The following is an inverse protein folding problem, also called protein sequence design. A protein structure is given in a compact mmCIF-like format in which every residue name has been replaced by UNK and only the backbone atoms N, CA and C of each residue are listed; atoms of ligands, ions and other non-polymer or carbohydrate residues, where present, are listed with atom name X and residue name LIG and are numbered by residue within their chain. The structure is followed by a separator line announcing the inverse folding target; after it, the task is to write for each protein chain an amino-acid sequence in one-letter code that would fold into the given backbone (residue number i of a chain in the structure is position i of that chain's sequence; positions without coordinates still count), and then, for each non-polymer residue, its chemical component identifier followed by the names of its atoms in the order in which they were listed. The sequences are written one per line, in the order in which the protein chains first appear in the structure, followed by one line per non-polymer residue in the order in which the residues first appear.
data_IF_602944773937
#
_entry.id   IF_602944773937
#
_cell.length_a   1.000
_cell.length_b   1.000
_cell.length_c   1.000
_cell.angle_alpha   90.00
_cell.angle_beta   90.00
_cell.angle_gamma   90.00
#
_symmetry.space_group_name_H-M   'P 1'
#
loop_
_entity.id
_entity.type
_entity.pdbx_description
1 polymer ?
#
# COMPACT_ATOMS: atom_id res chain seq x y z
N UNK A 1 24.27 -5.82 -31.04
CA UNK A 1 23.35 -6.98 -31.33
C UNK A 1 21.77 -6.26 -30.41
N UNK A 2 21.07 -5.59 -30.71
CA UNK A 2 19.52 -5.43 -30.42
C UNK A 2 19.68 -6.27 -29.53
N UNK A 3 19.35 -6.00 -27.81
CA UNK A 3 18.88 -6.88 -27.53
C UNK A 3 17.25 -6.77 -27.37
N UNK A 4 16.59 -7.70 -27.70
CA UNK A 4 15.08 -7.67 -28.14
C UNK A 4 14.92 -7.41 -26.69
N UNK A 5 14.35 -6.62 -26.13
CA UNK A 5 13.73 -6.18 -25.13
C UNK A 5 12.29 -6.68 -24.85
N UNK A 6 12.29 -7.75 -24.17
CA UNK A 6 11.25 -8.72 -24.03
C UNK A 6 10.55 -8.09 -22.93
N UNK A 7 8.95 -7.26 -23.46
CA UNK A 7 8.30 -6.78 -22.31
C UNK A 7 8.00 -7.77 -21.48
N UNK A 8 8.05 -7.45 -19.60
CA UNK A 8 7.96 -8.40 -18.56
C UNK A 8 6.46 -8.15 -18.71
N UNK A 9 5.47 -9.06 -18.65
CA UNK A 9 4.21 -9.07 -18.25
C UNK A 9 4.05 -9.10 -16.65
N UNK A 10 3.67 -8.01 -16.06
CA UNK A 10 3.05 -8.16 -14.50
C UNK A 10 2.05 -8.08 -14.08
N UNK A 11 1.19 -9.25 -13.15
CA UNK A 11 0.02 -9.49 -12.97
C UNK A 11 -0.47 -7.98 -11.55
N UNK A 12 -1.19 -7.35 -11.54
CA UNK A 12 -1.16 -6.46 -10.67
C UNK A 12 -2.68 -6.95 -9.98
N UNK A 13 -3.11 -7.49 -8.53
CA UNK A 13 -4.01 -7.57 -7.89
C UNK A 13 -4.38 -6.53 -6.93
N UNK A 14 -5.55 -5.85 -6.77
CA UNK A 14 -6.07 -5.07 -6.10
C UNK A 14 -5.55 -3.65 -6.95
N UNK A 15 -5.38 -3.82 -8.17
CA UNK A 15 -5.16 -2.79 -9.48
C UNK A 15 -5.68 -1.24 -9.26
N UNK A 16 -7.37 -1.30 -8.69
CA UNK A 16 -8.04 -0.05 -8.52
C UNK A 16 -7.88 0.47 -7.45
N UNK A 17 -7.41 -0.05 -6.45
CA UNK A 17 -7.15 0.76 -5.58
C UNK A 17 -5.77 1.76 -5.36
N UNK A 18 -5.82 2.60 -4.08
CA UNK A 18 -4.63 3.34 -4.04
C UNK A 18 -2.70 2.88 -4.13
N UNK A 19 -2.69 1.59 -3.82
CA UNK A 19 -1.40 1.11 -3.69
C UNK A 19 -1.52 0.51 -5.45
N UNK A 20 -2.21 -0.55 -6.10
CA UNK A 20 -1.98 -1.08 -7.50
C UNK A 20 -2.56 -0.30 -8.25
N UNK A 21 -2.87 1.16 -8.06
CA UNK A 21 -3.27 1.98 -8.89
C UNK A 21 -1.90 2.36 -9.38
N UNK A 22 -1.25 2.85 -8.48
CA UNK A 22 0.05 3.77 -8.32
C UNK A 22 1.48 2.68 -8.81
N UNK A 23 1.10 1.37 -8.34
CA UNK A 23 1.96 0.36 -8.98
C UNK A 23 1.83 0.32 -10.75
N UNK A 24 0.79 0.37 -10.84
CA UNK A 24 0.42 -0.27 -12.09
C UNK A 24 0.96 0.69 -13.12
N UNK A 25 0.68 2.38 -12.69
CA UNK A 25 1.22 3.79 -13.54
C UNK A 25 2.39 3.45 -13.72
N UNK A 26 3.59 2.92 -12.32
CA UNK A 26 4.65 2.98 -12.27
C UNK A 26 5.34 2.11 -13.12
N UNK A 27 4.74 1.33 -13.01
CA UNK A 27 4.93 -0.01 -14.17
C UNK A 27 5.10 0.48 -15.80
N UNK A 28 3.76 1.07 -16.39
CA UNK A 28 3.42 1.41 -17.38
C UNK A 28 4.85 2.78 -17.71
N UNK A 29 4.89 3.45 -16.56
CA UNK A 29 5.84 4.86 -17.11
C UNK A 29 6.91 4.04 -17.95
N UNK A 30 7.41 2.84 -16.96
CA UNK A 30 8.67 2.53 -17.27
C UNK A 30 9.19 1.95 -18.81
N UNK A 31 8.71 1.49 -19.36
CA UNK A 31 8.21 1.10 -20.68
C UNK A 31 8.76 -0.35 -20.89
N UNK A 32 9.35 -1.25 -20.04
CA UNK A 32 9.63 -2.13 -20.45
C UNK A 32 8.92 -3.24 -19.50
N UNK A 33 7.73 -2.80 -18.82
CA UNK A 33 6.64 -3.76 -18.53
C UNK A 33 5.20 -3.70 -19.37
N UNK A 34 4.63 -4.67 -19.76
CA UNK A 34 3.15 -4.86 -19.55
C UNK A 34 2.42 -4.82 -18.18
N UNK A 35 1.47 -4.28 -18.05
CA UNK A 35 0.51 -4.18 -16.79
C UNK A 35 -0.61 -5.01 -17.11
N UNK A 36 -0.93 -6.24 -16.45
CA UNK A 36 -2.10 -7.10 -16.06
C UNK A 36 -2.71 -6.58 -14.96
N UNK A 37 -3.62 -5.91 -14.99
CA UNK A 37 -4.80 -5.42 -13.99
C UNK A 37 -6.40 -6.64 -13.79
N UNK A 38 -5.61 -7.07 -12.95
CA UNK A 38 -7.23 -8.12 -12.00
C UNK A 38 -8.24 -7.00 -11.22
N UNK A 39 -8.94 -7.07 -12.24
CA UNK A 39 -10.53 -6.19 -11.57
C UNK A 39 -11.52 -7.27 -11.64
N UNK A 40 -12.67 -6.71 -10.47
CA UNK A 40 -13.54 -7.55 -10.68
C UNK A 40 -15.23 -7.05 -11.36
N UNK A 41 -15.14 -5.64 -11.80
CA UNK A 41 -15.25 -5.11 -12.98
C UNK A 41 -14.65 -4.20 -13.62
N UNK A 42 -15.08 -4.56 -14.64
CA UNK A 42 -14.15 -4.04 -15.98
C UNK A 42 -14.68 -2.49 -16.32
N UNK A 43 -15.84 -2.33 -15.99
CA UNK A 43 -16.55 -1.45 -16.38
C UNK A 43 -16.33 0.06 -15.23
N UNK A 44 -15.85 -0.24 -14.23
CA UNK A 44 -15.86 0.78 -13.15
C UNK A 44 -14.69 1.82 -13.11
N UNK A 45 -15.27 3.17 -13.15
CA UNK A 45 -14.16 4.29 -13.98
C UNK A 45 -12.64 4.03 -13.77
N UNK A 46 -12.21 3.90 -12.46
CA UNK A 46 -10.73 3.16 -12.38
C UNK A 46 -10.26 2.15 -13.04
N UNK A 47 -11.28 0.81 -12.76
CA UNK A 47 -10.84 0.17 -14.15
C UNK A 47 -10.41 0.54 -15.62
N UNK A 48 -11.10 1.40 -15.82
CA UNK A 48 -10.95 1.89 -17.85
C UNK A 48 -10.35 2.91 -17.51
N UNK A 49 -9.69 3.86 -16.62
CA UNK A 49 -8.23 4.31 -16.47
C UNK A 49 -7.37 3.76 -16.39
N UNK A 50 -7.03 2.86 -16.08
CA UNK A 50 -5.93 1.75 -16.11
C UNK A 50 -5.79 1.35 -17.45
N UNK A 51 -6.95 0.98 -18.09
CA UNK A 51 -7.05 0.12 -19.95
C UNK A 51 -6.58 1.73 -20.30
N UNK A 52 -7.43 2.87 -20.00
CA UNK A 52 -6.22 3.93 -21.27
C UNK A 52 -5.07 4.35 -20.49
N UNK A 53 -4.89 4.11 -19.97
CA UNK A 53 -3.23 4.12 -19.26
C UNK A 53 -2.69 2.95 -20.14
N UNK A 54 -3.04 2.14 -20.78
CA UNK A 54 -1.82 0.93 -21.28
C UNK A 54 -2.53 -0.41 -21.02
N UNK A 55 -2.79 -0.43 -19.36
CA UNK A 55 -3.02 -1.88 -19.10
C UNK A 55 -4.30 -2.93 -19.86
N UNK A 56 -4.02 -4.02 -19.57
CA UNK A 56 -4.98 -4.95 -19.91
C UNK A 56 -6.02 -5.27 -18.86
N UNK A 57 -6.74 -5.24 -19.00
CA UNK A 57 -7.77 -5.67 -17.98
C UNK A 57 -8.19 -7.19 -18.22
N UNK A 58 -7.98 -7.93 -16.73
CA UNK A 58 -8.32 -9.80 -16.82
C UNK A 58 -9.82 -9.09 -15.47
N UNK A 59 -10.94 -9.83 -15.88
CA UNK A 59 -11.83 -10.27 -14.87
C UNK A 59 -11.25 -11.33 -14.29
N UNK A 60 -11.46 -11.30 -12.83
CA UNK A 60 -11.21 -12.17 -12.15
C UNK A 60 -11.71 -12.07 -10.43
N UNK A 61 -11.50 -12.83 -9.77
CA UNK A 61 -11.56 -13.13 -8.51
C UNK A 61 -10.77 -13.67 -7.67
N UNK A 62 -10.14 -13.42 -6.29
CA UNK A 62 -9.06 -14.22 -5.40
C UNK A 62 -9.50 -14.99 -4.77
N UNK A 63 -10.72 -15.37 -4.87
CA UNK A 63 -11.96 -16.81 -4.66
C UNK A 63 -11.72 -17.77 -5.24
N UNK A 64 -11.48 -17.31 -7.08
CA UNK A 64 -11.67 -18.40 -7.88
C UNK A 64 -10.51 -18.34 -8.74
N UNK A 65 -9.71 -20.01 -8.00
CA UNK A 65 -9.04 -20.42 -8.61
C UNK A 65 -8.63 -20.39 -10.08
N UNK A 66 -9.74 -20.49 -10.99
CA UNK A 66 -9.58 -20.89 -12.45
C UNK A 66 -9.54 -19.36 -13.12
N UNK A 67 -10.02 -17.95 -12.00
CA UNK A 67 -9.87 -16.79 -12.53
C UNK A 67 -8.24 -16.63 -12.45
N UNK A 68 -7.92 -16.69 -11.11
CA UNK A 68 -6.44 -16.83 -10.92
C UNK A 68 -5.26 -17.27 -12.11
N UNK A 69 -5.86 -18.71 -12.70
CA UNK A 69 -4.97 -19.52 -13.58
C UNK A 69 -4.70 -18.77 -14.77
N UNK A 70 -6.74 -18.08 -14.76
CA UNK A 70 -6.37 -17.51 -16.13
C UNK A 70 -5.21 -15.96 -16.25
N UNK A 71 -5.46 -15.35 -15.11
CA UNK A 71 -4.97 -14.23 -15.00
C UNK A 71 -3.32 -14.16 -15.23
N UNK A 72 -2.90 -14.99 -14.27
CA UNK A 72 -1.49 -15.53 -14.50
C UNK A 72 -0.52 -15.86 -15.89
N UNK A 73 -1.99 -16.59 -16.63
CA UNK A 73 -1.13 -17.39 -18.22
C UNK A 73 -0.23 -16.21 -18.52
N UNK A 74 1.11 -16.61 -18.45
CA UNK A 74 2.41 -15.79 -19.34
C UNK A 74 2.87 -14.59 -18.61
N UNK A 75 2.28 -14.49 -17.70
CA UNK A 75 3.64 -13.24 -16.47
C UNK A 75 4.23 -13.86 -16.01
N UNK A 76 5.42 -12.96 -16.14
CA UNK A 76 6.44 -12.78 -15.32
C UNK A 76 6.41 -12.74 -14.15
N UNK A 77 5.56 -12.01 -13.25
CA UNK A 77 5.54 -11.63 -12.24
C UNK A 77 3.84 -11.60 -11.50
N UNK A 78 4.08 -11.10 -10.61
CA UNK A 78 2.85 -11.10 -9.76
C UNK A 78 2.83 -9.35 -8.69
N UNK A 79 2.46 -8.30 -8.40
CA UNK A 79 2.01 -8.02 -7.16
C UNK A 79 0.89 -8.68 -6.57
N UNK A 80 0.81 -9.02 -5.71
CA UNK A 80 -0.02 -9.61 -4.81
C UNK A 80 -0.48 -8.46 -3.22
N UNK A 81 -1.56 -8.41 -3.63
CA UNK A 81 -2.02 -7.48 -2.61
C UNK A 81 -3.71 -8.18 -2.35
N UNK A 82 -3.63 -8.30 -0.89
CA UNK A 82 -5.12 -8.83 -0.42
C UNK A 82 -5.62 -7.49 0.83
N UNK A 83 -6.90 -7.19 1.24
CA UNK A 83 -7.31 -6.22 2.22
C UNK A 83 -8.06 -7.04 3.20
N UNK A 84 -7.74 -6.72 4.68
CA UNK A 84 -8.42 -7.25 5.51
C UNK A 84 -10.17 -7.13 5.58
N UNK A 85 -10.52 -5.96 4.96
CA UNK A 85 -11.87 -5.46 5.03
C UNK A 85 -12.71 -6.53 4.78
N UNK A 86 -12.24 -7.66 4.18
CA UNK A 86 -13.50 -8.57 4.05
C UNK A 86 -13.31 -10.09 4.92
N UNK A 87 -12.59 -9.45 6.17
CA UNK A 87 -12.38 -11.10 6.93
C UNK A 87 -10.72 -11.23 6.94
N UNK A 88 -10.47 -11.17 8.16
CA UNK A 88 -8.87 -11.39 8.35
C UNK A 88 -8.35 -13.21 7.26
N UNK A 89 -9.75 -14.15 8.03
CA UNK A 89 -9.90 -15.26 7.45
C UNK A 89 -9.71 -15.10 5.51
N UNK A 90 -10.25 -14.08 5.29
CA UNK A 90 -10.22 -14.66 3.85
C UNK A 90 -9.29 -13.40 3.15
N UNK A 91 -8.60 -12.92 3.75
CA UNK A 91 -6.94 -12.41 3.03
C UNK A 91 -6.56 -13.24 3.30
N UNK A 92 -5.95 -14.05 4.40
CA UNK A 92 -5.08 -15.25 4.68
C UNK A 92 -5.14 -16.19 3.57
N UNK A 93 -6.44 -16.32 3.26
CA UNK A 93 -6.36 -17.55 1.81
C UNK A 93 -6.74 -17.08 0.65
N UNK A 94 -7.08 -15.85 0.80
CA UNK A 94 -6.62 -14.92 -0.91
C UNK A 94 -4.94 -15.45 -1.19
N UNK A 95 -4.51 -14.54 -0.46
CA UNK A 95 -2.96 -14.40 -0.55
C UNK A 95 -2.28 -15.79 -0.33
N UNK A 96 -2.35 -17.08 -0.06
CA UNK A 96 -2.50 -18.24 0.02
C UNK A 96 -2.23 -18.56 -1.85
N UNK A 97 -3.74 -18.38 -1.96
CA UNK A 97 -4.24 -18.77 -3.40
C UNK A 97 -4.05 -18.30 -4.21
N UNK A 98 -3.34 -16.53 -4.43
CA UNK A 98 -2.26 -16.22 -5.18
C UNK A 98 -0.80 -17.28 -5.30
N UNK A 99 -0.72 -17.09 -4.14
CA UNK A 99 0.94 -18.01 -4.35
C UNK A 99 0.84 -19.20 -4.95
N UNK A 100 -0.21 -20.25 -4.72
CA UNK A 100 -0.42 -21.42 -5.44
C UNK A 100 -1.14 -21.50 -6.93
N UNK A 101 -1.80 -20.45 -7.38
CA UNK A 101 -1.62 -20.22 -8.70
C UNK A 101 -0.34 -19.46 -9.34
N UNK A 102 0.60 -18.33 -8.56
CA UNK A 102 1.52 -17.95 -9.25
C UNK A 102 2.59 -19.42 -9.04
N UNK A 103 2.92 -20.05 -8.15
CA UNK A 103 3.52 -21.23 -8.08
C UNK A 103 3.33 -22.55 -9.50
N UNK A 104 1.89 -22.62 -9.09
CA UNK A 104 1.53 -23.32 -10.45
C UNK A 104 1.74 -22.72 -12.08
N UNK A 105 1.99 -21.42 -12.26
CA UNK A 105 1.84 -20.45 -13.24
C UNK A 105 3.83 -20.53 -13.61
N UNK A 106 4.52 -20.76 -13.13
CA UNK A 106 5.87 -21.00 -12.67
C UNK A 106 6.47 -19.37 -12.77
N UNK A 107 5.94 -18.81 -12.28
CA UNK A 107 6.16 -17.12 -11.60
C UNK A 107 7.23 -16.89 -11.82
N UNK A 108 8.21 -15.59 -12.19
CA UNK A 108 9.58 -15.91 -12.21
C UNK A 108 10.05 -14.62 -10.81
N UNK A 109 9.21 -13.98 -10.26
CA UNK A 109 8.84 -13.00 -9.25
C UNK A 109 7.26 -12.47 -8.62
N UNK A 110 7.81 -13.10 -7.62
CA UNK A 110 6.07 -12.84 -6.58
C UNK A 110 6.68 -11.78 -6.14
N UNK A 111 5.85 -10.56 -6.41
CA UNK A 111 5.98 -9.63 -5.11
C UNK A 111 4.76 -9.39 -3.96
N UNK A 112 4.79 -9.44 -2.67
CA UNK A 112 3.70 -9.63 -1.61
C UNK A 112 3.54 -8.16 -1.02
N UNK A 113 2.61 -7.69 -1.37
CA UNK A 113 2.47 -6.54 -0.36
C UNK A 113 1.96 -6.73 0.89
N UNK A 114 2.78 -7.06 2.26
CA UNK A 114 2.57 -7.08 3.51
C UNK A 114 2.48 -5.93 4.52
N UNK A 115 2.57 -5.45 5.55
CA UNK A 115 2.74 -4.62 6.61
C UNK A 115 3.88 -4.36 7.43
N UNK A 116 4.48 -3.35 7.56
CA UNK A 116 5.53 -2.52 8.24
C UNK A 116 5.43 -3.54 9.61
N UNK A 117 6.36 -4.42 9.70
CA UNK A 117 6.69 -5.34 11.65
C UNK A 117 5.74 -6.06 11.44
N UNK A 118 5.20 -6.69 10.63
CA UNK A 118 4.35 -8.26 10.71
C UNK A 118 5.26 -9.51 11.34
N UNK A 119 6.36 -9.30 11.07
CA UNK A 119 7.47 -10.57 11.88
C UNK A 119 7.16 -10.02 13.33
N UNK A 120 7.00 -9.36 13.84
CA UNK A 120 7.09 -8.53 15.33
C UNK A 120 6.21 -8.94 16.09
N UNK A 121 5.41 -9.98 15.99
CA UNK A 121 4.40 -10.37 16.97
C UNK A 121 3.64 -9.33 17.84
N UNK A 122 2.90 -8.51 16.61
CA UNK A 122 2.67 -7.41 16.96
C UNK A 122 1.28 -7.49 17.95
N UNK A 123 0.03 -8.31 18.23
CA UNK A 123 -1.12 -8.64 18.09
C UNK A 123 -1.96 -7.69 17.59
N UNK A 124 -1.69 -7.28 16.58
CA UNK A 124 -2.34 -6.28 15.74
C UNK A 124 -3.31 -7.34 14.72
N UNK A 125 -4.28 -7.36 14.52
CA UNK A 125 -5.30 -8.58 13.40
C UNK A 125 -4.54 -8.85 12.54
N UNK A 126 -4.62 -7.34 12.11
CA UNK A 126 -4.21 -7.33 10.30
C UNK A 126 -3.12 -7.40 10.04
N UNK A 127 -2.12 -7.17 10.54
CA UNK A 127 -1.02 -7.32 10.62
C UNK A 127 -0.32 -8.68 10.90
N UNK A 128 -0.78 -9.49 11.72
CA UNK A 128 -0.37 -10.84 12.08
C UNK A 128 -1.10 -11.75 11.16
N UNK A 129 -2.85 -11.21 10.07
CA UNK A 129 -2.98 -12.34 9.01
C UNK A 129 -1.97 -11.94 8.11
N UNK A 130 -1.60 -10.86 7.75
CA UNK A 130 -0.43 -10.64 6.64
C UNK A 130 0.76 -12.03 6.75
N UNK A 131 1.53 -11.95 8.27
CA UNK A 131 2.53 -12.20 8.42
C UNK A 131 2.16 -14.06 7.88
N UNK A 132 1.06 -14.17 8.60
CA UNK A 132 0.09 -15.82 8.17
C UNK A 132 0.29 -16.43 6.67
N UNK A 133 0.17 -15.23 6.02
CA UNK A 133 0.83 -15.10 4.34
C UNK A 133 2.06 -15.37 3.64
N UNK A 134 2.98 -14.17 4.59
CA UNK A 134 4.32 -14.29 4.02
C UNK A 134 4.66 -15.51 4.86
N UNK A 135 4.54 -16.50 5.77
CA UNK A 135 5.31 -17.86 6.33
C UNK A 135 4.77 -18.43 5.26
N UNK A 136 3.54 -18.71 4.74
CA UNK A 136 3.27 -19.18 3.66
C UNK A 136 3.98 -19.25 1.75
N UNK A 137 4.33 -18.04 1.70
CA UNK A 137 5.32 -17.68 1.00
C UNK A 137 6.38 -18.25 0.92
N UNK A 138 7.35 -18.04 2.06
CA UNK A 138 8.58 -18.65 2.54
C UNK A 138 8.79 -19.90 2.57
N UNK A 139 7.82 -20.32 2.95
CA UNK A 139 7.22 -22.18 2.62
C UNK A 139 7.40 -22.42 1.09
N UNK A 140 6.79 -21.83 0.50
CA UNK A 140 6.77 -22.09 -1.05
C UNK A 140 8.19 -21.84 -1.67
N UNK A 141 8.69 -22.56 -3.03
CA UNK A 141 9.45 -22.52 -3.53
C UNK A 141 9.51 -21.32 -4.47
N UNK A 142 8.37 -20.22 -4.51
CA UNK A 142 8.20 -19.28 -4.98
C UNK A 142 9.37 -18.07 -4.99
N UNK A 143 10.03 -17.61 -6.22
CA UNK A 143 11.32 -16.66 -6.44
C UNK A 143 10.49 -14.96 -5.60
N UNK A 144 10.54 -14.91 -4.53
CA UNK A 144 9.56 -13.82 -3.86
C UNK A 144 10.98 -12.35 -3.81
N UNK A 145 9.68 -11.55 -3.14
CA UNK A 145 10.30 -10.43 -2.20
C UNK A 145 8.86 -10.09 -1.39
N UNK A 146 9.03 -9.92 -0.17
CA UNK A 146 8.00 -9.42 0.84
C UNK A 146 8.12 -7.98 0.67
N UNK A 147 7.13 -7.06 0.74
CA UNK A 147 7.48 -5.48 1.19
C UNK A 147 6.40 -5.08 1.95
N UNK A 148 6.95 -4.92 2.99
CA UNK A 148 6.40 -4.28 4.44
C UNK A 148 6.37 -2.61 4.26
N UNK A 149 5.17 -2.03 3.40
CA UNK A 149 4.75 -0.72 3.76
C UNK A 149 4.28 -0.32 5.00
N UNK A 150 4.93 0.97 5.39
CA UNK A 150 4.12 1.36 6.88
C UNK A 150 3.03 2.02 6.71
N UNK A 151 2.32 2.97 7.45
CA UNK A 151 1.40 4.00 7.81
C UNK A 151 1.48 4.95 6.36
N UNK A 152 0.41 4.82 5.61
CA UNK A 152 0.30 5.92 4.54
C UNK A 152 -0.04 7.41 4.48
N UNK A 153 0.22 7.73 3.43
CA UNK A 153 0.01 9.64 3.53
C UNK A 153 -1.59 9.32 3.20
N UNK A 154 -2.34 8.71 2.36
CA UNK A 154 -3.08 8.78 1.82
C UNK A 154 -4.46 8.39 2.83
N UNK A 155 -3.80 7.83 4.17
CA UNK A 155 -5.01 7.69 5.42
C UNK A 155 -5.60 8.70 5.90
N UNK A 156 -5.07 9.96 5.53
CA UNK A 156 -5.33 11.17 6.51
C UNK A 156 -6.52 12.20 5.79
N UNK A 157 -6.66 11.25 3.97
CA UNK A 157 -7.93 11.43 3.27
C UNK A 157 -9.32 11.59 4.17
N UNK A 158 -9.25 10.03 5.60
CA UNK A 158 -10.47 9.87 5.76
C UNK A 158 -10.66 11.57 7.28
N UNK A 159 -10.02 12.09 7.58
CA UNK A 159 -9.27 13.36 8.59
C UNK A 159 -9.70 14.68 7.72
N UNK A 160 -9.66 14.45 6.40
CA UNK A 160 -9.61 16.18 5.50
C UNK A 160 -10.82 16.80 6.49
N UNK A 161 -12.63 16.33 6.67
CA UNK A 161 -12.95 17.40 6.94
C UNK A 161 -12.27 17.87 7.89
N UNK A 162 -12.19 17.57 9.40
CA UNK A 162 -11.42 17.82 10.16
C UNK A 162 -9.83 18.74 9.91
N UNK A 163 -9.16 18.05 9.54
CA UNK A 163 -7.90 18.96 8.92
C UNK A 163 -8.44 20.63 8.62
N UNK A 164 -9.28 20.48 7.52
CA UNK A 164 -9.85 21.50 6.83
C UNK A 164 -10.53 22.38 7.94
N UNK A 165 -11.06 22.10 9.27
CA UNK A 165 -11.91 22.37 10.50
C UNK A 165 -10.55 23.22 11.03
N UNK A 166 -9.52 22.64 10.77
CA UNK A 166 -8.25 23.51 11.60
C UNK A 166 -7.69 22.48 12.83
N UNK A 167 -8.19 21.14 13.01
CA UNK A 167 -7.80 20.18 14.03
C UNK A 167 -7.67 19.25 13.44
N UNK A 168 -6.16 18.39 14.24
CA UNK A 168 -5.93 17.22 13.34
C UNK A 168 -6.36 16.55 15.09
N UNK A 169 -7.44 15.20 14.67
CA UNK A 169 -7.52 14.44 16.02
C UNK A 169 -6.68 13.05 16.21
N UNK A 170 -6.05 12.51 17.02
CA UNK A 170 -5.41 11.35 16.91
C UNK A 170 -4.99 10.95 18.39
N UNK A 171 -4.78 9.61 19.22
CA UNK A 171 -4.60 9.12 19.94
C UNK A 171 -2.94 9.10 20.54
N UNK A 172 -2.21 9.42 19.62
CA UNK A 172 -0.95 9.32 19.86
C UNK A 172 -0.25 10.27 21.11
N UNK A 173 0.53 9.90 21.62
CA UNK A 173 1.28 11.43 22.25
C UNK A 173 2.07 12.24 21.19
N UNK A 174 2.01 13.32 21.60
CA UNK A 174 3.16 14.51 21.16
C UNK A 174 4.22 13.76 20.49
N UNK A 175 4.67 13.40 21.33
CA UNK A 175 5.93 12.91 20.83
C UNK A 175 6.48 11.58 20.34
N UNK A 176 5.47 10.76 19.91
CA UNK A 176 5.31 9.51 19.31
C UNK A 176 5.48 9.85 17.43
N UNK A 177 6.30 9.09 17.22
CA UNK A 177 6.61 9.23 15.77
C UNK A 177 5.93 8.04 15.36
N UNK A 178 5.61 8.13 14.32
CA UNK A 178 5.03 7.75 13.11
C UNK A 178 5.82 7.57 11.99
N UNK A 179 6.18 6.65 11.40
CA UNK A 179 7.05 6.58 10.18
C UNK A 179 5.32 6.35 8.60
N UNK A 180 6.19 6.82 7.92
CA UNK A 180 5.15 6.97 7.06
C UNK A 180 5.28 6.84 5.48
N UNK A 181 4.38 6.90 4.33
CA UNK A 181 4.91 6.86 2.75
C UNK A 181 3.30 7.07 2.33
N UNK A 182 4.32 7.73 1.14
CA UNK A 182 3.50 7.82 -0.07
C UNK A 182 2.83 6.73 -1.22
N UNK A 183 1.78 6.14 -1.00
CA UNK A 183 1.70 5.25 -2.14
C UNK A 183 2.08 5.40 -3.76
N UNK A 184 2.67 6.60 -4.50
CA UNK A 184 3.36 6.90 -5.05
C UNK A 184 5.06 6.43 -5.24
N UNK A 185 5.20 7.10 -3.96
CA UNK A 185 6.76 6.21 -3.91
C UNK A 185 6.65 4.67 -3.29
N UNK A 186 5.96 3.96 -2.90
CA UNK A 186 5.46 2.80 -2.90
C UNK A 186 5.26 2.41 -4.50
N UNK A 187 4.52 2.72 -4.92
CA UNK A 187 4.13 2.39 -6.47
C UNK A 187 5.75 2.38 -7.27
N UNK A 188 6.51 3.51 -7.19
CA UNK A 188 8.23 3.53 -7.37
C UNK A 188 9.23 2.24 -7.05
N UNK A 189 8.87 1.72 -5.73
CA UNK A 189 9.86 1.03 -4.94
C UNK A 189 9.14 0.05 -5.77
N UNK A 190 7.79 -0.51 -5.88
CA UNK A 190 7.62 -1.78 -6.16
C UNK A 190 7.83 -1.57 -7.92
N UNK A 191 7.95 -0.60 -8.69
CA UNK A 191 8.73 -0.59 -10.17
C UNK A 191 10.01 -0.91 -10.14
N UNK A 192 10.88 -0.81 -9.39
CA UNK A 192 12.04 -0.96 -8.97
C UNK A 192 12.61 -1.89 -8.63
N UNK A 193 12.11 -2.96 -7.82
CA UNK A 193 11.73 -4.43 -7.45
C UNK A 193 11.59 -5.29 -8.54
N UNK A 194 10.83 -4.90 -9.63
CA UNK A 194 10.52 -5.70 -10.34
C UNK A 194 11.25 -5.48 -11.68
N UNK A 195 12.45 -4.24 -11.42
CA UNK A 195 12.78 -4.11 -12.70
C UNK A 195 14.66 -4.52 -12.42
N UNK A 196 14.79 -4.43 -11.21
CA UNK A 196 16.09 -4.97 -9.92
C UNK A 196 16.24 -6.20 -9.73
N UNK A 197 15.74 -7.44 -10.16
CA UNK A 197 15.10 -8.66 -9.63
C UNK A 197 16.63 -8.91 -8.51
N UNK A 198 17.51 -8.73 -9.25
CA UNK A 198 18.94 -9.71 -8.99
C UNK A 198 19.14 -8.97 -6.96
N UNK A 199 18.73 -7.72 -7.27
CA UNK A 199 18.62 -6.98 -5.62
C UNK A 199 18.05 -7.30 -4.84
N UNK A 200 16.73 -7.90 -5.08
CA UNK A 200 15.41 -7.57 -4.35
C UNK A 200 15.06 -9.24 -4.03
N UNK A 201 15.46 -10.18 -5.26
CA UNK A 201 14.92 -11.34 -4.80
C UNK A 201 15.07 -12.25 -3.16
N UNK A 202 14.28 -13.13 -2.87
CA UNK A 202 14.19 -13.25 -1.13
C UNK A 202 14.45 -12.13 -0.46
N UNK A 203 13.99 -11.24 -0.74
CA UNK A 203 13.83 -10.09 0.40
C UNK A 203 13.27 -9.67 1.04
N UNK A 204 13.12 -9.58 2.36
CA UNK A 204 11.66 -9.22 3.57
C UNK A 204 12.20 -7.37 3.42
N UNK A 205 11.75 -5.93 3.14
CA UNK A 205 12.05 -4.84 3.19
C UNK A 205 10.71 -4.26 3.72
N UNK A 206 11.33 -3.67 5.12
CA UNK A 206 9.80 -2.66 5.75
C UNK A 206 10.16 -1.35 5.22
N UNK A 207 9.12 -0.63 4.29
CA UNK A 207 9.24 0.84 3.69
C UNK A 207 8.71 1.78 3.97
N UNK A 208 9.65 2.59 4.70
CA UNK A 208 8.82 4.02 4.63
C UNK A 208 9.68 5.21 4.10
N UNK A 209 9.41 6.37 3.82
CA UNK A 209 9.63 7.81 3.54
C UNK A 209 10.14 8.35 4.69
N UNK A 210 9.32 8.90 5.59
CA UNK A 210 9.18 9.80 6.45
C UNK A 210 8.94 9.15 8.18
N UNK A 211 9.40 10.27 9.26
CA UNK A 211 9.57 9.78 10.29
C UNK A 211 8.93 10.85 11.33
N UNK A 212 7.43 10.79 10.97
CA UNK A 212 7.08 12.32 11.91
C UNK A 212 5.77 11.98 12.72
N UNK A 213 5.82 13.02 14.26
CA UNK A 213 4.95 13.23 15.00
C UNK A 213 4.08 13.92 14.87
N UNK A 214 2.58 13.72 15.39
CA UNK A 214 1.77 14.59 14.95
C UNK A 214 1.47 15.65 14.57
N UNK A 215 2.08 16.41 15.64
CA UNK A 215 2.45 18.19 15.77
C UNK A 215 3.33 18.48 14.33
N UNK A 216 4.73 17.79 13.95
CA UNK A 216 4.88 17.70 12.76
C UNK A 216 4.06 17.68 11.73
N UNK A 217 3.22 16.59 11.53
CA UNK A 217 2.08 15.95 10.75
C UNK A 217 0.81 17.70 10.15
N UNK A 218 0.52 17.98 11.31
CA UNK A 218 -0.50 19.41 11.83
C UNK A 218 -0.07 20.55 11.08
N UNK A 219 1.66 20.87 11.55
CA UNK A 219 2.29 22.03 11.38
C UNK A 219 2.75 21.79 9.56
N UNK A 220 2.57 20.31 8.67
CA UNK A 220 2.66 20.37 7.43
C UNK A 220 1.41 20.75 7.06
N UNK A 221 0.14 20.19 7.54
CA UNK A 221 -1.00 20.66 7.33
C UNK A 221 -1.18 22.58 6.91
N UNK A 222 -0.59 23.12 8.34
CA UNK A 222 -0.90 24.42 9.08
C UNK A 222 -0.49 24.98 7.49
N UNK A 223 0.64 24.56 7.14
CA UNK A 223 1.49 25.27 5.87
C UNK A 223 1.06 24.96 4.43
N UNK A 224 0.77 24.11 4.39
CA UNK A 224 -0.22 23.79 2.61
C UNK A 224 -1.33 24.35 3.03
N UNK A 225 -2.20 23.98 3.49
CA UNK A 225 -3.67 25.08 3.94
C UNK A 225 -3.45 26.40 3.99
N UNK A 226 -2.71 27.35 4.47
CA UNK A 226 -2.31 28.48 4.77
C UNK A 226 -3.24 28.98 5.83
N UNK A 227 -3.16 27.78 6.95
CA UNK A 227 -4.16 28.42 8.17
C UNK A 227 -3.18 27.54 9.32
N UNK A 228 -3.66 27.89 10.38
CA UNK A 228 -3.85 26.97 11.46
C UNK A 228 -4.53 25.52 11.19
N UNK A 229 -3.64 24.64 11.86
CA UNK A 229 -4.43 23.50 12.13
C UNK A 229 -3.41 23.03 13.39
N UNK A 230 -4.11 22.33 14.06
CA UNK A 230 -3.93 22.24 15.96
C UNK A 230 -3.77 20.41 15.43
N UNK A 231 -2.80 20.20 17.05
CA UNK A 231 -2.79 19.00 16.74
C UNK A 231 -3.37 18.94 18.05
N UNK A 232 -4.41 17.70 18.17
CA UNK A 232 -5.51 17.74 19.57
C UNK A 232 -5.17 15.97 19.89
N UNK A 233 -4.44 15.50 20.94
CA UNK A 233 -4.78 13.97 21.05
C UNK A 233 -5.73 14.12 21.76
N UNK A 234 -6.62 12.64 21.95
CA UNK A 234 -8.09 12.43 22.45
C UNK A 234 -7.63 11.31 22.93
N UNK A 235 -8.80 10.81 23.83
CA UNK A 235 -8.30 9.36 24.74
C UNK A 235 -8.52 8.25 23.86
N UNK A 236 -7.72 7.24 23.77
CA UNK A 236 -8.14 5.65 23.25
C UNK A 236 -9.41 5.59 23.15
N UNK A 237 -9.76 5.99 24.39
CA UNK A 237 -11.52 4.84 24.49
C UNK A 237 -12.31 6.21 23.65
N UNK A 238 -12.47 7.09 23.47
CA UNK A 238 -13.14 8.03 22.61
C UNK A 238 -12.08 7.94 21.13
N UNK A 239 -11.63 7.46 21.01
CA UNK A 239 -11.02 7.23 19.64
C UNK A 239 -11.36 5.55 19.02
N UNK A 240 -11.37 4.77 19.96
CA UNK A 240 -11.98 3.59 19.28
C UNK A 240 -13.44 3.65 18.95
N UNK A 241 -14.29 4.59 19.98
CA UNK A 241 -15.61 4.30 19.40
C UNK A 241 -15.87 4.81 18.13
N UNK A 242 -15.07 5.40 17.44
CA UNK A 242 -15.25 6.36 16.51
C UNK A 242 -14.46 5.22 15.15
N UNK A 243 -13.68 4.18 15.51
CA UNK A 243 -12.99 3.91 14.40
C UNK A 243 -12.49 2.53 14.63
N UNK A 244 -13.83 1.72 15.47
CA UNK A 244 -13.51 0.58 16.66
C UNK A 244 -12.09 -0.11 16.55
N UNK A 245 -12.39 -1.00 17.76
CA UNK A 245 -11.39 -1.93 18.62
C UNK A 245 -9.84 -2.41 17.40
N UNK A 246 -10.45 -3.08 16.35
CA UNK A 246 -9.19 -3.47 15.92
C UNK A 246 -8.13 -2.37 15.22
N UNK A 247 -8.65 -1.28 15.07
CA UNK A 247 -7.85 -0.34 14.73
C UNK A 247 -7.19 0.57 15.76
N UNK A 248 -7.77 0.63 16.46
CA UNK A 248 -7.05 1.02 18.07
C UNK A 248 -6.22 0.11 18.69
N UNK A 249 -6.51 -0.88 18.62
CA UNK A 249 -4.99 -2.10 18.65
C UNK A 249 -3.81 -1.59 18.28
N UNK A 250 -3.93 -1.22 16.65
CA UNK A 250 -2.85 -0.82 15.87
C UNK A 250 -2.37 0.36 16.12
N UNK A 251 -3.33 1.58 16.72
CA UNK A 251 -2.83 2.66 16.77
C UNK A 251 -2.04 2.45 18.27
N UNK A 252 -2.66 1.52 19.49
CA UNK A 252 -1.85 1.30 20.80
C UNK A 252 -0.56 0.79 20.44
N UNK A 253 -0.58 -0.13 19.32
CA UNK A 253 1.02 -0.77 18.99
C UNK A 253 1.58 0.57 18.20
N UNK A 254 1.34 1.36 17.98
CA UNK A 254 2.11 2.71 17.02
C UNK A 254 2.57 3.47 18.66
N UNK A 255 1.75 3.68 19.45
CA UNK A 255 2.29 4.36 20.53
C UNK A 255 3.46 3.70 21.42
N UNK A 256 3.13 1.99 21.26
CA UNK A 256 4.00 1.62 22.44
C UNK A 256 5.49 0.96 21.83
N UNK A 257 5.42 0.67 20.64
CA UNK A 257 6.21 0.22 19.41
C UNK A 257 6.76 0.59 18.83
N UNK A 258 6.06 0.96 17.55
CA UNK A 258 6.49 1.51 16.28
C UNK A 258 6.46 0.95 15.41
N UNK A 259 6.57 1.08 14.41
CA UNK A 259 7.67 0.91 13.01
C UNK A 259 9.32 0.99 13.01
N UNK A 260 9.66 0.08 12.29
CA UNK A 260 11.77 0.59 12.32
C UNK A 260 12.10 0.17 10.88
N UNK A 261 11.66 0.64 10.25
CA UNK A 261 12.47 0.89 8.67
C UNK A 261 13.57 1.82 8.89
N UNK A 262 14.53 0.85 8.30
CA UNK A 262 15.58 1.90 8.35
C UNK A 262 15.89 2.80 7.10
N UNK A 263 15.71 4.20 7.41
CA UNK A 263 15.68 4.99 6.52
C UNK A 263 16.46 5.54 5.64
N UNK A 264 17.98 5.33 6.56
CA UNK A 264 19.30 5.59 5.80
C UNK A 264 19.25 4.63 4.83
N UNK A 265 19.31 3.17 4.88
CA UNK A 265 19.58 1.86 4.14
C UNK A 265 17.88 2.59 2.90
N UNK A 266 16.97 2.86 3.19
CA UNK A 266 15.64 2.95 1.90
C UNK A 266 16.42 3.75 1.07
N UNK A 267 16.92 5.31 1.41
CA UNK A 267 17.57 6.28 0.62
C UNK A 267 18.84 5.73 0.16
N UNK A 268 19.48 4.79 0.27
CA UNK A 268 20.43 4.69 -0.95
C UNK A 268 19.62 3.60 -1.92
N UNK A 269 18.72 2.59 -1.33
CA UNK A 269 18.47 1.79 -2.22
C UNK A 269 17.44 1.72 -3.12
N UNK A 270 16.64 3.04 -3.16
CA UNK A 270 15.81 3.73 -3.72
C UNK A 270 15.66 4.99 -3.82
N UNK A 271 15.01 5.40 -4.85
CA UNK A 271 14.91 7.03 -5.26
C UNK A 271 14.36 8.16 -4.07
N UNK A 272 14.80 8.97 -3.95
CA UNK A 272 14.60 10.12 -2.57
C UNK A 272 13.19 10.63 -2.71
N UNK A 273 12.37 9.87 -1.81
CA UNK A 273 11.12 9.75 -1.07
C UNK A 273 10.68 11.03 -1.11
N UNK A 274 9.01 11.44 -1.49
CA UNK A 274 8.50 12.36 -1.19
C UNK A 274 7.97 12.86 -0.23
N UNK A 275 8.70 14.05 0.07
CA UNK A 275 7.68 14.77 1.66
C UNK A 275 6.35 14.88 1.77
N UNK A 276 6.21 15.30 3.00
CA UNK A 276 4.65 15.02 3.26
C UNK A 276 3.96 16.04 2.83
N UNK A 277 4.74 17.50 2.38
CA UNK A 277 3.87 18.89 2.40
C UNK A 277 3.87 18.54 0.44
N UNK A 278 5.09 18.34 -0.08
CA UNK A 278 5.11 17.95 -1.43
C UNK A 278 3.62 16.84 -2.08
N UNK A 279 3.56 15.79 -1.03
CA UNK A 279 2.73 15.00 -1.06
C UNK A 279 1.22 15.88 -1.59
N UNK A 280 0.76 16.27 0.29
CA UNK A 280 -0.32 17.31 0.31
C UNK A 280 -0.51 18.18 -0.90
N UNK A 281 0.44 19.12 -1.74
CA UNK A 281 0.60 19.37 -2.50
C UNK A 281 -0.36 18.83 -4.29
N UNK A 282 0.24 18.13 -4.21
CA UNK A 282 -0.05 17.20 -5.86
C UNK A 282 -1.27 16.32 -5.20
N UNK A 283 -2.11 16.37 -4.01
CA UNK A 283 -3.12 16.01 -3.49
C UNK A 283 -3.92 16.59 -3.41
N UNK A 284 -3.82 17.82 -4.40
CA UNK A 284 -4.79 18.86 -3.83
C UNK A 284 -5.78 19.32 -2.52
N UNK A 285 -4.86 19.09 -1.57
CA UNK A 285 -5.02 19.78 0.20
C UNK A 285 -5.17 21.28 0.10
N UNK A 286 -4.39 22.18 -0.84
CA UNK A 286 -5.04 23.44 -0.79
C UNK A 286 -6.08 23.76 -1.60
N UNK A 287 -6.80 23.06 -2.35
CA UNK A 287 -8.35 23.36 -2.87
C UNK A 287 -9.39 22.88 -1.82
N UNK A 288 -10.23 23.95 -1.44
CA UNK A 288 -11.01 23.27 -0.09
C UNK A 288 -12.10 22.56 -1.04
N UNK A 289 -11.96 21.53 -0.29
CA UNK A 289 -13.15 20.49 -0.54
C UNK A 289 -14.27 21.19 -1.00
N UNK A 290 -14.85 21.17 -1.93
CA UNK A 290 -16.29 21.98 -2.10
C UNK A 290 -17.26 20.58 -1.49
N UNK A 291 -17.87 21.58 -0.32
CA UNK A 291 -18.59 20.35 0.87
C UNK A 291 -19.80 19.85 0.53
N UNK A 292 -19.21 18.34 -0.01
CA UNK A 292 -19.98 17.22 -0.02
C UNK A 292 -21.04 16.86 1.16
N UNK A 293 -22.27 17.28 1.19
CA UNK A 293 -23.29 16.92 2.66
C UNK A 293 -22.93 15.68 3.20
N UNK A 294 -22.64 15.34 4.00
CA UNK A 294 -22.70 13.94 4.89
C UNK A 294 -23.94 13.45 4.80
N UNK A 295 -24.44 13.08 3.52
CA UNK A 295 -26.04 12.08 3.46
C UNK A 295 -25.55 11.75 2.28
N UNK A 296 -25.24 10.46 2.55
CA UNK A 296 -25.51 9.05 1.85
C UNK A 296 -24.83 7.92 1.80
N UNK A 297 -24.53 7.19 2.68
CA UNK A 297 -24.38 5.66 2.99
C UNK A 297 -25.17 5.47 3.75
#
# INVERSE_FOLDING_TARGET
MTSINVERLILVTGATGNQGNAIAHHLLQRGNFKVRALVRDPNKPAALALKQAGAELVVGDLNDRASLDRALQGAYGVFSLQIFQDGLDTEIRQGKAVADAASSAGIQHFVYSSVGSAERNTGVPHFDSKFQVEEYIRASELPYTILRPVFFFYNYNMMRPMVEAGTLFQPLSPETKLQQLSEEDYGEMVADVFDRPADFMNREIELASVDMTMPEIAAAFSRVLGKTVEYQQIPFEAFEQQIGEELTIMYRWFENVGYAADLAQLKRDFPAPTDFESYLRDHDWQKQSEARPLSAR
#
